data_IF_344596213692
#
_entry.id   IF_344596213692
#
_cell.length_a   1.000
_cell.length_b   1.000
_cell.length_c   1.000
_cell.angle_alpha   90.00
_cell.angle_beta   90.00
_cell.angle_gamma   90.00
#
_symmetry.space_group_name_H-M   'P 1'
#
loop_
_entity.id
_entity.type
_entity.pdbx_description
1 polymer ?
#
# COMPACT_ATOMS: atom_id res chain seq x y z
N UNK A 1 -8.42 25.54 -72.74
CA UNK A 1 -6.74 25.04 -71.99
C UNK A 1 -7.01 24.62 -70.69
N UNK A 2 -6.11 22.99 -70.91
CA UNK A 2 -5.36 23.25 -69.37
C UNK A 2 -5.96 22.88 -68.05
N UNK A 3 -5.77 22.27 -67.20
CA UNK A 3 -4.99 20.72 -67.13
C UNK A 3 -5.60 19.99 -65.93
N UNK A 4 -6.22 18.84 -66.42
CA UNK A 4 -6.34 17.90 -65.48
C UNK A 4 -5.19 17.31 -64.20
N UNK A 5 -4.98 17.34 -63.85
CA UNK A 5 -3.83 16.18 -62.90
C UNK A 5 -4.45 14.81 -61.90
N UNK A 6 -4.34 14.19 -62.22
CA UNK A 6 -4.30 13.01 -61.59
C UNK A 6 -3.57 12.48 -60.68
N UNK A 7 -3.90 12.39 -59.77
CA UNK A 7 -2.75 11.80 -59.07
C UNK A 7 -2.60 10.52 -58.25
N UNK A 8 -2.43 9.09 -58.81
CA UNK A 8 -2.39 8.25 -58.22
C UNK A 8 -1.38 8.19 -57.01
N UNK A 9 -2.33 7.52 -55.87
CA UNK A 9 -1.66 7.17 -54.78
C UNK A 9 -1.27 5.86 -54.80
N UNK A 10 0.25 5.56 -54.75
CA UNK A 10 0.56 4.24 -54.36
C UNK A 10 0.81 3.52 -53.17
N UNK A 11 -0.23 2.85 -53.18
CA UNK A 11 -0.32 1.88 -51.82
C UNK A 11 0.63 0.97 -51.40
N UNK A 12 1.61 0.98 -50.95
CA UNK A 12 2.83 0.34 -50.11
C UNK A 12 2.31 -0.42 -48.95
N UNK A 13 1.78 -1.93 -49.51
CA UNK A 13 1.61 -2.73 -48.59
C UNK A 13 2.80 -3.11 -47.83
N UNK A 14 3.62 -3.17 -46.42
CA UNK A 14 4.45 -3.16 -45.95
C UNK A 14 3.94 -4.85 -44.93
N UNK A 15 4.52 -6.11 -45.90
CA UNK A 15 4.17 -7.67 -45.30
C UNK A 15 5.33 -7.59 -44.23
N UNK A 16 4.39 -6.69 -42.69
CA UNK A 16 5.82 -7.46 -41.87
C UNK A 16 5.61 -8.99 -41.14
N UNK A 17 6.35 -9.79 -41.55
CA UNK A 17 6.71 -11.30 -41.17
C UNK A 17 6.51 -10.71 -39.78
N UNK A 18 5.16 -11.54 -39.16
CA UNK A 18 5.26 -11.85 -37.57
C UNK A 18 6.11 -13.22 -37.41
N UNK A 19 6.90 -12.52 -37.06
CA UNK A 19 7.68 -14.52 -36.57
C UNK A 19 7.22 -14.72 -35.32
N UNK A 20 6.02 -15.89 -35.33
CA UNK A 20 6.01 -16.34 -33.84
C UNK A 20 6.34 -16.36 -31.92
N UNK A 21 6.36 -15.27 -31.66
CA UNK A 21 6.93 -15.49 -30.49
C UNK A 21 6.26 -16.41 -29.57
N UNK A 22 7.61 -17.37 -29.97
CA UNK A 22 7.31 -18.77 -28.99
C UNK A 22 7.19 -17.95 -27.52
N UNK A 23 5.81 -18.35 -26.78
CA UNK A 23 5.50 -18.33 -25.90
C UNK A 23 6.56 -19.27 -24.33
N UNK A 24 7.45 -18.85 -24.51
CA UNK A 24 8.70 -19.31 -23.10
C UNK A 24 6.98 -19.38 -21.87
N UNK A 25 6.56 -20.26 -21.58
CA UNK A 25 5.39 -20.62 -20.29
C UNK A 25 6.50 -20.33 -19.34
N UNK A 26 5.88 -19.30 -18.94
CA UNK A 26 6.98 -19.03 -17.31
C UNK A 26 7.03 -20.64 -17.01
N UNK A 27 8.02 -20.99 -16.55
CA UNK A 27 8.71 -21.87 -15.67
C UNK A 27 8.52 -21.58 -14.07
N UNK A 28 7.14 -21.44 -13.68
CA UNK A 28 7.08 -21.64 -12.26
C UNK A 28 8.15 -22.50 -11.82
N UNK A 29 9.05 -22.27 -11.75
CA UNK A 29 10.37 -22.74 -10.95
C UNK A 29 9.93 -22.77 -9.34
N UNK A 30 9.46 -23.76 -8.66
CA UNK A 30 9.58 -24.03 -7.28
C UNK A 30 10.66 -23.30 -6.44
N UNK A 31 10.41 -22.16 -6.05
CA UNK A 31 11.28 -21.78 -4.75
C UNK A 31 10.99 -22.85 -3.79
N UNK A 32 12.28 -22.94 -3.07
CA UNK A 32 12.36 -23.77 -1.98
C UNK A 32 11.77 -23.07 -1.01
N UNK A 33 11.42 -23.56 0.45
CA UNK A 33 11.23 -23.09 1.53
C UNK A 33 12.58 -23.01 2.42
N UNK A 34 12.54 -22.01 3.44
CA UNK A 34 13.36 -22.09 4.33
C UNK A 34 12.97 -22.53 5.32
N UNK A 35 14.06 -23.28 5.65
CA UNK A 35 13.94 -24.66 6.97
C UNK A 35 14.60 -23.40 8.13
N UNK A 36 13.04 -23.19 8.89
CA UNK A 36 12.71 -22.40 10.31
C UNK A 36 12.70 -22.99 11.76
N UNK A 37 12.91 -23.99 11.34
CA UNK A 37 12.35 -24.90 12.39
C UNK A 37 13.09 -25.19 14.39
N UNK A 38 14.51 -23.98 13.61
CA UNK A 38 15.47 -23.50 14.62
C UNK A 38 14.93 -22.68 15.63
N UNK A 39 14.03 -21.61 15.16
CA UNK A 39 13.58 -20.32 15.55
C UNK A 39 15.51 -19.39 15.88
N UNK A 40 15.87 -19.68 14.78
CA UNK A 40 17.43 -18.77 14.48
C UNK A 40 17.52 -18.37 13.10
N UNK A 41 18.47 -17.21 12.90
CA UNK A 41 18.39 -17.03 11.53
C UNK A 41 19.64 -17.90 10.78
N UNK A 42 19.49 -18.60 9.71
CA UNK A 42 20.37 -19.58 8.93
C UNK A 42 21.64 -19.04 9.31
N UNK A 43 22.67 -19.18 9.27
CA UNK A 43 23.96 -18.98 8.45
C UNK A 43 23.92 -18.27 7.49
N UNK A 44 23.72 -18.20 6.39
CA UNK A 44 23.64 -17.99 4.98
C UNK A 44 22.90 -16.55 5.20
N UNK A 45 21.90 -16.21 5.80
CA UNK A 45 21.52 -15.35 5.40
C UNK A 45 22.18 -14.23 6.47
N UNK A 46 23.12 -14.84 7.77
CA UNK A 46 23.84 -13.52 8.57
C UNK A 46 24.88 -13.22 7.87
N UNK A 47 25.94 -14.32 6.52
CA UNK A 47 26.63 -13.62 6.11
C UNK A 47 26.35 -12.44 4.74
N UNK A 48 24.93 -12.67 4.17
CA UNK A 48 24.56 -11.83 3.34
C UNK A 48 24.71 -10.78 4.23
N UNK A 49 23.67 -10.52 5.45
CA UNK A 49 23.75 -9.50 6.46
C UNK A 49 24.79 -8.71 6.44
N UNK A 50 25.82 -9.22 6.81
CA UNK A 50 26.88 -8.50 6.65
C UNK A 50 27.63 -7.87 5.37
N UNK A 51 27.03 -8.64 4.71
CA UNK A 51 27.52 -7.98 3.06
C UNK A 51 26.76 -6.58 2.87
N UNK A 52 25.80 -6.48 3.41
CA UNK A 52 24.30 -5.00 3.19
C UNK A 52 24.59 -4.45 3.92
N UNK A 53 25.26 -5.17 5.37
CA UNK A 53 25.67 -3.54 6.27
C UNK A 53 26.71 -2.92 5.78
N UNK A 54 27.66 -3.85 5.34
CA UNK A 54 29.31 -2.92 5.00
C UNK A 54 29.02 -2.21 3.55
N UNK A 55 27.95 -2.22 2.76
CA UNK A 55 27.60 -1.86 1.50
C UNK A 55 27.22 -0.38 2.42
N UNK A 56 25.98 -0.56 3.22
CA UNK A 56 25.14 0.46 3.74
C UNK A 56 26.59 1.64 4.06
N UNK A 57 27.30 0.92 5.05
CA UNK A 57 28.26 2.13 5.54
C UNK A 57 29.15 2.45 4.65
N UNK A 58 29.34 2.35 3.91
CA UNK A 58 29.76 2.72 2.65
C UNK A 58 29.57 3.76 1.95
N UNK A 59 28.18 3.68 1.36
CA UNK A 59 27.07 4.56 1.02
C UNK A 59 26.98 5.28 1.53
N UNK A 60 26.59 5.65 3.22
CA UNK A 60 26.27 6.20 3.76
C UNK A 60 24.91 6.71 4.11
N UNK A 61 24.37 7.87 5.15
CA UNK A 61 22.71 7.73 5.55
C UNK A 61 22.41 8.62 3.91
N UNK A 62 23.09 9.03 2.80
CA UNK A 62 22.43 10.14 1.87
C UNK A 62 22.09 9.39 1.18
N UNK A 63 22.13 8.04 0.82
CA UNK A 63 21.58 6.98 -0.32
C UNK A 63 20.01 6.99 -0.19
N UNK A 64 19.21 7.28 -1.51
CA UNK A 64 17.45 7.38 -1.63
C UNK A 64 17.38 6.18 -0.60
N UNK A 65 17.62 4.95 -0.62
CA UNK A 65 16.65 3.83 -0.14
C UNK A 65 17.36 2.57 0.94
N UNK A 66 19.20 2.80 0.68
CA UNK A 66 19.66 1.75 1.57
C UNK A 66 19.94 2.06 3.06
N UNK A 67 19.50 1.04 3.51
CA UNK A 67 19.97 0.88 4.83
C UNK A 67 19.12 -0.57 5.83
N UNK A 68 19.17 -0.22 6.72
CA UNK A 68 18.12 -0.95 7.66
C UNK A 68 16.83 -0.22 8.28
N UNK A 69 15.82 -1.03 8.24
CA UNK A 69 14.44 -0.71 8.24
C UNK A 69 13.61 -1.35 9.53
N UNK A 70 12.99 -0.65 10.22
CA UNK A 70 11.95 -1.62 10.86
C UNK A 70 10.29 -1.32 10.37
N UNK A 71 10.01 -2.33 10.66
CA UNK A 71 8.43 -2.27 10.38
C UNK A 71 7.54 -2.81 11.47
N UNK A 72 6.78 -2.11 12.30
CA UNK A 72 5.34 -2.25 13.61
C UNK A 72 5.22 -1.28 13.98
N UNK A 73 4.13 -1.50 14.90
CA UNK A 73 3.17 -0.93 15.35
C UNK A 73 3.29 -0.52 16.97
N UNK A 74 4.89 -1.70 17.17
CA UNK A 74 4.71 -2.01 18.52
C UNK A 74 4.40 -2.76 19.81
N UNK A 75 3.58 -3.58 19.19
CA UNK A 75 2.24 -4.37 19.25
C UNK A 75 2.96 -6.32 19.03
N UNK A 76 4.23 -6.01 18.28
CA UNK A 76 4.62 -7.78 18.20
C UNK A 76 4.68 -8.16 16.36
N UNK A 77 4.43 -6.86 15.72
CA UNK A 77 5.06 -7.33 14.38
C UNK A 77 6.11 -6.63 14.38
N UNK A 78 7.03 -7.02 14.43
CA UNK A 78 8.53 -6.38 14.56
C UNK A 78 9.27 -7.30 13.16
N UNK A 79 9.13 -6.27 11.64
CA UNK A 79 10.11 -7.13 10.31
C UNK A 79 10.95 -6.17 10.35
N UNK A 80 12.26 -6.82 10.35
CA UNK A 80 13.33 -6.03 10.40
C UNK A 80 13.38 -6.20 9.04
N UNK A 81 13.93 -5.22 7.59
CA UNK A 81 14.99 -4.96 6.67
C UNK A 81 15.85 -4.61 6.34
N UNK A 82 16.59 -5.34 5.78
CA UNK A 82 17.97 -4.78 5.41
C UNK A 82 18.57 -4.67 4.12
N UNK A 83 18.56 -3.54 3.27
CA UNK A 83 18.29 -3.75 1.72
C UNK A 83 19.41 -2.65 1.36
N UNK A 84 20.16 -2.77 0.34
CA UNK A 84 21.06 -2.33 -0.66
C UNK A 84 21.37 -2.26 -2.21
N UNK A 85 21.72 -1.83 -3.32
CA UNK A 85 22.11 -1.76 -4.57
C UNK A 85 22.64 -3.31 -4.46
N UNK A 86 23.93 -3.87 -4.11
CA UNK A 86 24.35 -4.88 -4.76
C UNK A 86 24.29 -5.60 -3.91
N UNK A 87 24.29 -5.88 -3.03
CA UNK A 87 23.93 -6.65 -1.23
C UNK A 87 22.60 -7.29 -1.80
N UNK A 88 21.77 -6.70 -2.06
CA UNK A 88 20.03 -6.83 -2.38
C UNK A 88 19.48 -6.47 -1.21
N UNK A 89 18.89 -7.78 -0.72
CA UNK A 89 18.18 -7.45 0.71
C UNK A 89 17.78 -8.73 1.73
N UNK A 90 17.89 -8.68 2.91
CA UNK A 90 17.51 -9.78 4.07
C UNK A 90 16.40 -9.19 4.63
N UNK A 91 15.45 -9.95 4.86
CA UNK A 91 14.13 -9.20 5.56
C UNK A 91 13.88 -10.52 6.48
N UNK A 92 13.54 -10.11 8.61
CA UNK A 92 12.89 -10.74 9.04
C UNK A 92 11.92 -10.62 9.87
N UNK A 93 11.09 -11.35 10.65
CA UNK A 93 10.19 -11.25 11.42
C UNK A 93 10.18 -11.92 12.35
N UNK A 94 10.37 -11.42 13.44
CA UNK A 94 10.33 -11.66 14.72
C UNK A 94 9.00 -11.24 15.82
N UNK A 95 8.30 -12.23 16.45
CA UNK A 95 7.32 -11.76 17.68
C UNK A 95 8.30 -12.80 18.90
N UNK A 96 6.93 -12.66 19.92
CA UNK A 96 7.69 -13.18 21.33
C UNK A 96 8.32 -14.69 21.33
N UNK A 97 7.54 -15.36 20.64
CA UNK A 97 8.85 -16.87 20.59
C UNK A 97 9.74 -16.97 19.87
N UNK A 98 10.12 -15.61 19.45
CA UNK A 98 11.58 -16.06 18.22
C UNK A 98 11.45 -15.53 16.86
N UNK A 99 11.98 -16.01 15.57
CA UNK A 99 11.77 -15.81 14.04
C UNK A 99 11.09 -16.98 13.85
N UNK A 100 9.65 -15.77 13.42
CA UNK A 100 8.38 -16.27 12.31
C UNK A 100 8.94 -16.10 11.08
N UNK A 101 9.48 -15.58 10.61
CA UNK A 101 10.00 -15.48 9.27
C UNK A 101 11.44 -15.03 8.49
N UNK A 102 12.00 -15.83 7.41
CA UNK A 102 12.92 -15.22 7.06
C UNK A 102 13.05 -15.19 5.85
N UNK A 103 13.48 -14.13 4.89
CA UNK A 103 13.82 -14.14 2.96
C UNK A 103 15.07 -13.56 2.99
N UNK A 104 15.46 -13.45 1.78
CA UNK A 104 16.42 -12.43 1.31
C UNK A 104 16.11 -12.94 -0.61
N UNK A 105 17.10 -11.81 -0.78
CA UNK A 105 17.25 -12.05 -2.38
C UNK A 105 17.94 -10.57 -3.20
N UNK A 106 17.23 -10.37 -4.40
CA UNK A 106 17.90 -9.35 -4.99
C UNK A 106 17.23 -8.27 -5.06
N UNK A 107 17.39 -7.04 -5.65
CA UNK A 107 16.59 -5.60 -5.47
C UNK A 107 16.64 -5.20 -7.02
N UNK A 108 15.77 -5.00 -7.69
CA UNK A 108 15.35 -4.73 -8.86
C UNK A 108 14.79 -3.50 -9.19
N UNK A 109 15.56 -2.02 -9.45
CA UNK A 109 14.81 -0.68 -9.56
C UNK A 109 13.95 -0.84 -10.72
N UNK A 110 12.58 -0.64 -10.96
CA UNK A 110 11.30 -0.39 -11.72
C UNK A 110 11.55 1.04 -12.72
N UNK A 111 10.86 1.13 -13.89
CA UNK A 111 10.96 2.41 -14.40
C UNK A 111 10.12 3.32 -13.42
N UNK A 112 9.27 3.28 -12.63
CA UNK A 112 8.79 4.64 -11.75
C UNK A 112 9.96 4.57 -10.41
N UNK A 113 10.57 3.96 -10.23
CA UNK A 113 11.56 3.88 -9.35
C UNK A 113 11.48 2.86 -7.81
N UNK A 114 10.31 2.06 -7.91
CA UNK A 114 9.56 0.71 -7.14
C UNK A 114 10.88 0.32 -7.12
N UNK A 115 11.26 -0.16 -5.71
CA UNK A 115 12.06 -1.63 -5.61
C UNK A 115 11.42 -2.54 -5.69
N UNK A 116 11.57 -3.65 -6.36
CA UNK A 116 11.28 -5.23 -6.29
C UNK A 116 12.14 -6.01 -6.10
N UNK A 117 11.52 -6.95 -5.21
CA UNK A 117 12.00 -8.00 -3.97
C UNK A 117 12.07 -9.02 -5.09
N UNK A 118 12.85 -9.34 -5.35
CA UNK A 118 13.20 -10.82 -5.71
C UNK A 118 13.84 -11.86 -4.76
N UNK A 119 13.02 -12.39 -4.37
CA UNK A 119 13.17 -13.75 -3.51
C UNK A 119 13.88 -14.77 -3.81
N UNK A 120 15.10 -15.47 -3.25
CA UNK A 120 15.64 -16.50 -3.45
C UNK A 120 14.62 -17.83 -2.58
N UNK A 121 13.75 -17.70 -1.38
CA UNK A 121 12.80 -18.76 -1.07
C UNK A 121 10.96 -18.28 -1.37
N UNK A 122 10.35 -19.55 -1.47
CA UNK A 122 9.44 -19.02 -1.15
C UNK A 122 8.26 -17.71 -0.34
N UNK A 123 7.91 -17.08 -0.91
CA UNK A 123 7.46 -16.07 -0.13
C UNK A 123 6.06 -16.03 -0.47
N UNK A 124 5.44 -16.62 0.43
CA UNK A 124 3.89 -17.41 0.61
C UNK A 124 2.82 -16.07 0.17
N UNK A 125 2.65 -15.53 -0.47
CA UNK A 125 1.53 -14.34 -0.69
C UNK A 125 -0.07 -15.08 0.02
N UNK A 126 -0.80 -14.06 1.29
CA UNK A 126 -1.77 -13.88 1.28
C UNK A 126 -1.73 -14.68 2.95
N UNK A 127 -0.58 -15.27 3.24
CA UNK A 127 -0.64 -16.30 4.41
C UNK A 127 -0.02 -14.90 5.36
N UNK A 128 -0.46 -15.22 6.75
CA UNK A 128 0.41 -14.35 7.71
C UNK A 128 1.68 -14.40 8.01
N UNK A 129 2.27 -13.06 7.54
CA UNK A 129 3.80 -13.10 7.32
C UNK A 129 4.17 -12.76 6.35
N UNK A 130 3.54 -12.45 5.23
CA UNK A 130 4.17 -12.00 3.93
C UNK A 130 5.14 -10.84 4.20
N UNK A 131 5.91 -11.13 2.89
CA UNK A 131 7.21 -9.75 2.77
C UNK A 131 6.50 -9.23 1.59
N UNK A 132 6.68 -7.62 1.52
CA UNK A 132 5.99 -7.11 0.55
C UNK A 132 7.07 -7.49 -0.81
N UNK A 133 6.71 -7.64 -2.29
CA UNK A 133 7.35 -7.96 -3.16
C UNK A 133 7.67 -6.55 -3.71
N UNK A 134 7.11 -5.38 -3.37
CA UNK A 134 7.28 -3.85 -4.17
C UNK A 134 7.48 -3.11 -3.08
N UNK A 135 8.50 -2.08 -3.01
CA UNK A 135 8.49 -1.35 -2.04
C UNK A 135 8.46 0.29 -2.47
N UNK A 136 7.89 1.06 -2.87
CA UNK A 136 8.62 2.32 -3.07
C UNK A 136 9.26 3.27 -2.06
N UNK A 137 10.60 3.91 -2.12
CA UNK A 137 11.26 4.76 -1.54
C UNK A 137 10.47 6.22 -1.56
N UNK A 138 10.25 6.68 -0.07
CA UNK A 138 9.46 7.76 0.06
C UNK A 138 10.48 8.50 0.99
N UNK A 139 10.14 10.02 0.78
CA UNK A 139 10.74 10.68 1.51
C UNK A 139 10.22 11.74 2.33
N UNK A 140 10.37 11.82 3.75
CA UNK A 140 9.55 12.92 4.35
C UNK A 140 10.21 13.89 5.38
N UNK A 141 10.38 14.86 4.91
CA UNK A 141 12.24 15.55 5.77
C UNK A 141 12.92 14.74 5.34
N UNK A 142 13.72 14.86 6.29
CA UNK A 142 14.61 13.54 6.60
C UNK A 142 14.84 12.28 6.62
N UNK A 143 13.46 11.78 6.91
CA UNK A 143 12.72 10.86 7.12
C UNK A 143 13.10 9.99 5.62
N UNK A 144 13.32 8.49 5.43
CA UNK A 144 13.12 7.65 4.51
C UNK A 144 12.19 6.55 5.33
N UNK A 145 11.59 6.38 4.04
CA UNK A 145 10.48 4.93 4.60
C UNK A 145 10.33 4.64 2.87
N UNK A 146 10.06 3.01 3.37
CA UNK A 146 9.71 2.13 2.22
C UNK A 146 8.33 1.44 2.43
N UNK A 147 7.44 1.81 1.62
CA UNK A 147 5.89 1.10 1.67
C UNK A 147 5.60 0.94 0.40
N UNK A 148 4.88 -0.36 1.09
CA UNK A 148 4.26 -1.13 -0.09
C UNK A 148 3.49 -0.16 -0.88
N UNK A 149 3.68 -0.55 -2.46
CA UNK A 149 2.50 0.38 -3.17
C UNK A 149 1.11 0.34 -2.94
N UNK A 150 0.78 -0.60 -2.87
CA UNK A 150 -1.01 -0.79 -2.44
C UNK A 150 -1.32 -0.36 -1.00
N UNK A 151 0.02 0.08 0.00
CA UNK A 151 -0.77 0.86 0.88
C UNK A 151 -0.20 2.55 0.68
N UNK A 152 0.14 2.63 -0.35
CA UNK A 152 0.53 4.14 -0.62
C UNK A 152 -0.95 5.01 0.05
N UNK A 153 -1.93 4.68 -0.80
CA UNK A 153 -3.51 5.64 0.01
C UNK A 153 -3.36 5.35 1.03
N UNK A 154 -3.84 4.54 1.83
CA UNK A 154 -3.61 4.17 3.40
C UNK A 154 -2.82 4.81 4.02
N UNK A 155 -1.24 5.13 3.54
CA UNK A 155 -0.54 6.05 4.35
C UNK A 155 -1.29 7.19 3.73
N UNK A 156 -1.19 7.74 2.64
CA UNK A 156 -2.13 9.33 2.57
C UNK A 156 -3.12 9.50 3.47
N UNK A 157 -3.49 8.69 3.71
CA UNK A 157 -4.94 9.25 4.61
C UNK A 157 -4.43 8.86 5.95
N UNK A 158 -3.52 8.16 6.51
CA UNK A 158 -2.83 8.41 7.48
C UNK A 158 -2.42 9.66 8.15
N UNK A 159 -1.43 10.25 6.81
CA UNK A 159 -1.00 11.50 6.83
C UNK A 159 -2.02 12.89 7.43
N UNK A 160 -3.24 12.33 6.45
CA UNK A 160 -4.45 13.05 6.37
C UNK A 160 -4.84 13.73 8.18
N UNK A 161 -5.09 12.10 8.27
CA UNK A 161 -5.85 11.91 9.62
C UNK A 161 -4.80 12.56 10.96
N UNK A 162 -3.91 11.58 10.76
CA UNK A 162 -3.04 11.71 12.18
C UNK A 162 -1.77 12.69 11.92
N UNK A 163 -1.40 13.09 10.85
CA UNK A 163 0.14 13.86 11.00
C UNK A 163 1.17 13.32 10.70
N UNK A 164 2.32 13.47 11.82
CA UNK A 164 3.02 13.13 11.78
C UNK A 164 3.16 11.02 12.63
N UNK A 165 2.35 11.40 13.45
CA UNK A 165 2.21 9.93 13.99
C UNK A 165 1.11 9.01 12.79
N UNK A 166 1.53 9.49 11.63
CA UNK A 166 0.71 8.10 10.58
C UNK A 166 1.65 6.99 10.14
N UNK A 167 2.87 7.26 10.50
CA UNK A 167 4.56 6.52 10.30
C UNK A 167 4.04 5.22 11.13
N UNK A 168 3.37 4.94 11.94
CA UNK A 168 3.47 3.32 12.52
C UNK A 168 2.75 2.27 12.03
N UNK A 169 2.82 1.19 11.62
CA UNK A 169 2.46 0.04 11.29
C UNK A 169 1.95 -0.26 9.84
N UNK A 170 2.65 0.82 8.85
CA UNK A 170 1.93 1.04 7.63
C UNK A 170 3.49 1.17 6.47
N UNK A 171 4.54 1.00 7.25
CA UNK A 171 5.95 1.59 6.67
C UNK A 171 6.88 0.99 7.22
N UNK A 172 8.21 0.61 6.51
CA UNK A 172 9.38 0.45 6.87
C UNK A 172 10.19 2.11 7.48
N UNK A 173 10.62 1.86 7.90
CA UNK A 173 11.27 3.09 8.99
C UNK A 173 12.67 3.38 8.88
N UNK A 174 13.54 3.94 8.09
CA UNK A 174 15.06 3.42 8.52
C UNK A 174 15.42 3.88 9.76
N UNK A 175 16.52 2.98 10.13
CA UNK A 175 16.96 2.84 11.79
C UNK A 175 17.82 4.17 11.57
N UNK A 176 17.43 5.19 12.65
CA UNK A 176 18.23 6.47 12.63
C UNK A 176 17.46 7.68 12.36
N UNK A 177 16.47 7.31 11.68
CA UNK A 177 15.75 8.29 11.25
C UNK A 177 14.44 9.21 12.22
N UNK A 178 15.09 9.24 13.55
CA UNK A 178 14.06 9.67 14.00
C UNK A 178 13.58 11.24 14.09
N UNK A 179 13.92 12.05 13.05
CA UNK A 179 13.94 13.29 13.63
C UNK A 179 12.27 13.85 13.42
N UNK A 180 12.42 14.87 13.79
CA UNK A 180 11.02 15.76 13.71
C UNK A 180 10.19 16.06 11.71
N UNK A 181 9.36 15.09 11.64
CA UNK A 181 9.18 16.01 10.12
C UNK A 181 8.46 16.87 9.86
N UNK A 182 9.01 17.83 8.73
CA UNK A 182 7.88 18.81 8.65
C UNK A 182 7.36 18.88 7.17
N UNK A 183 5.78 19.44 7.01
CA UNK A 183 5.45 19.45 5.37
C UNK A 183 5.11 18.22 5.58
N UNK A 184 4.72 17.83 3.61
CA UNK A 184 4.28 17.25 3.06
C UNK A 184 5.28 15.72 3.05
N UNK A 185 5.27 14.48 2.48
CA UNK A 185 5.85 13.07 2.38
C UNK A 185 6.27 13.63 0.86
N UNK A 186 7.41 13.08 -0.23
CA UNK A 186 7.39 12.71 -1.37
C UNK A 186 6.74 11.41 -1.60
N UNK A 187 5.35 11.71 -2.19
CA UNK A 187 4.45 10.00 -2.21
C UNK A 187 5.02 9.51 -3.86
N UNK A 188 5.38 10.66 -5.06
CA UNK A 188 4.83 11.19 -6.45
C UNK A 188 3.96 11.83 -6.32
N UNK A 189 3.68 12.12 -7.68
CA UNK A 189 3.05 13.09 -8.30
C UNK A 189 1.93 13.03 -8.52
N UNK A 190 1.49 11.63 -8.69
CA UNK A 190 0.39 10.99 -8.71
C UNK A 190 -0.44 10.98 -7.50
N UNK A 191 0.21 10.82 -6.81
CA UNK A 191 -0.56 10.81 -5.08
C UNK A 191 -0.58 12.28 -4.38
N UNK A 192 0.59 13.17 -4.68
CA UNK A 192 1.12 14.13 -3.47
C UNK A 192 -0.39 15.00 -3.81
N UNK A 193 -1.55 15.33 -4.77
CA UNK A 193 -2.66 15.50 -4.82
C UNK A 193 -3.63 15.19 -4.21
N UNK A 194 -3.90 14.16 -3.25
CA UNK A 194 -4.33 13.05 -2.51
C UNK A 194 -4.11 13.76 -1.10
N UNK A 195 -2.87 14.49 -0.56
CA UNK A 195 -2.75 14.96 0.63
C UNK A 195 -2.80 16.30 0.70
N UNK A 196 -3.39 16.41 2.07
CA UNK A 196 -4.35 17.96 2.03
C UNK A 196 -3.96 18.29 3.12
N UNK A 197 -4.10 20.05 2.87
CA UNK A 197 -3.85 20.90 3.74
C UNK A 197 -5.35 21.53 4.14
N UNK A 198 -5.98 21.38 3.69
CA UNK A 198 -7.61 21.61 4.01
C UNK A 198 -8.41 20.31 3.95
N UNK A 199 -9.39 20.07 4.96
CA UNK A 199 -10.08 19.22 5.11
C UNK A 199 -11.40 19.15 3.80
N UNK A 200 -11.30 17.96 2.92
CA UNK A 200 -12.34 18.41 2.06
C UNK A 200 -13.52 17.03 3.02
N UNK A 201 -14.62 17.80 3.00
CA UNK A 201 -16.09 16.79 3.92
C UNK A 201 -17.10 16.45 2.81
N UNK A 202 -17.35 15.15 2.56
CA UNK A 202 -18.31 14.86 1.92
C UNK A 202 -19.49 14.67 2.66
N UNK A 203 -20.81 14.75 2.07
CA UNK A 203 -22.08 14.50 2.87
C UNK A 203 -22.62 13.27 1.67
N UNK A 204 -23.24 12.05 2.37
CA UNK A 204 -23.52 11.04 2.50
C UNK A 204 -24.90 11.33 1.33
N UNK A 205 -25.52 11.20 0.55
CA UNK A 205 -26.62 11.38 -0.50
C UNK A 205 -27.39 10.09 -0.35
N UNK A 206 -26.73 9.02 -0.56
CA UNK A 206 -27.29 7.47 -0.05
C UNK A 206 -26.98 6.39 0.70
N UNK A 207 -27.58 5.96 1.27
CA UNK A 207 -26.11 4.44 1.83
C UNK A 207 -27.65 2.94 1.47
N UNK A 208 -27.10 2.30 1.58
CA UNK A 208 -27.11 0.64 1.70
C UNK A 208 -26.24 -0.54 2.11
N UNK A 209 -27.33 -1.08 2.30
CA UNK A 209 -26.87 -2.39 3.30
C UNK A 209 -27.16 -3.84 2.29
N UNK A 210 -26.35 -4.27 1.98
CA UNK A 210 -26.10 -5.80 1.25
C UNK A 210 -25.55 -7.07 2.07
N UNK A 211 -26.62 -7.57 2.41
CA UNK A 211 -26.00 -8.69 3.16
C UNK A 211 -25.54 -10.18 2.30
N UNK A 212 -23.78 -10.17 2.66
CA UNK A 212 -23.43 -10.75 1.36
C UNK A 212 -23.21 -12.17 2.01
N UNK A 213 -23.29 -13.01 1.18
CA UNK A 213 -22.82 -14.88 1.55
C UNK A 213 -22.04 -15.25 2.39
N UNK A 214 -23.32 -16.29 2.85
CA UNK A 214 -22.53 -17.01 4.02
C UNK A 214 -20.70 -17.74 3.25
N UNK A 215 -20.13 -17.65 4.40
CA UNK A 215 -19.07 -17.66 4.64
C UNK A 215 -18.49 -18.82 4.62
N UNK A 216 -18.03 -19.61 4.05
CA UNK A 216 -17.64 -21.33 4.46
C UNK A 216 -17.40 -22.09 5.45
N UNK A 217 -17.22 -21.16 6.67
CA UNK A 217 -17.36 -21.42 8.14
C UNK A 217 -18.31 -20.93 8.83
N UNK A 218 -19.60 -20.43 8.41
CA UNK A 218 -20.79 -19.93 8.79
C UNK A 218 -20.91 -18.88 9.02
N UNK A 219 -20.31 -17.77 9.07
CA UNK A 219 -20.28 -16.50 9.12
C UNK A 219 -20.55 -15.67 8.04
N UNK A 220 -21.50 -14.49 8.38
CA UNK A 220 -21.80 -13.65 7.46
C UNK A 220 -20.90 -12.58 7.16
N UNK A 221 -21.09 -12.11 5.61
CA UNK A 221 -20.56 -10.78 5.08
C UNK A 221 -21.48 -9.79 4.95
N UNK A 222 -21.60 -8.66 5.78
CA UNK A 222 -22.25 -7.66 5.73
C UNK A 222 -22.04 -6.37 4.80
N UNK A 223 -22.30 -6.27 3.77
CA UNK A 223 -21.46 -5.49 2.91
C UNK A 223 -22.11 -3.93 3.18
N UNK A 224 -21.76 -3.03 3.13
CA UNK A 224 -22.70 -1.71 3.45
C UNK A 224 -21.69 -0.52 2.53
N UNK A 225 -22.66 0.32 1.67
CA UNK A 225 -22.07 1.34 0.73
C UNK A 225 -22.75 2.16 0.82
N UNK A 226 -22.02 3.07 0.76
CA UNK A 226 -22.31 4.69 1.10
C UNK A 226 -21.88 5.59 -0.54
N UNK A 227 -22.67 6.26 -1.07
CA UNK A 227 -22.68 7.11 -1.82
C UNK A 227 -22.22 8.59 -1.40
N UNK A 228 -21.34 9.05 -2.01
CA UNK A 228 -21.40 10.56 -1.68
C UNK A 228 -21.54 11.95 -2.78
N UNK A 229 -21.88 12.89 -2.50
CA UNK A 229 -22.22 13.77 -3.58
C UNK A 229 -20.85 14.12 -4.74
N UNK A 230 -21.13 13.73 -5.92
CA UNK A 230 -20.04 13.28 -7.32
C UNK A 230 -18.75 14.40 -7.01
N UNK A 231 -19.59 15.52 -6.97
CA UNK A 231 -19.16 17.16 -7.42
C UNK A 231 -17.78 17.44 -6.50
N UNK A 232 -17.97 17.01 -5.26
CA UNK A 232 -16.87 17.02 -4.16
C UNK A 232 -15.99 15.62 -4.01
N UNK A 233 -16.86 14.58 -4.64
CA UNK A 233 -15.48 13.71 -4.51
C UNK A 233 -14.98 13.22 -5.83
N UNK A 234 -15.10 13.52 -6.84
CA UNK A 234 -14.71 13.66 -8.00
C UNK A 234 -13.00 13.55 -8.07
N UNK A 235 -12.20 14.21 -7.31
CA UNK A 235 -10.78 14.11 -7.24
C UNK A 235 -10.16 13.21 -6.02
N UNK A 236 -10.78 12.77 -5.51
CA UNK A 236 -10.36 11.74 -4.16
C UNK A 236 -9.72 10.49 -5.51
N UNK A 237 -8.81 9.13 -4.65
CA UNK A 237 -8.88 8.44 -5.11
C UNK A 237 -9.30 7.40 -5.02
N UNK A 238 -9.65 6.31 -5.48
CA UNK A 238 -10.11 4.95 -5.08
C UNK A 238 -8.91 4.35 -3.95
N UNK A 239 -9.74 3.78 -2.97
CA UNK A 239 -8.63 3.30 -1.73
C UNK A 239 -8.51 4.87 -0.63
N UNK A 240 -8.73 6.04 -0.81
CA UNK A 240 -8.32 6.72 -0.30
C UNK A 240 -9.75 6.44 1.27
N UNK A 241 -9.09 6.84 2.51
CA UNK A 241 -9.76 6.72 3.98
C UNK A 241 -10.58 7.66 4.37
N UNK A 242 -11.68 8.11 5.03
CA UNK A 242 -12.37 9.12 5.31
C UNK A 242 -13.08 8.73 6.51
N UNK A 243 -12.98 9.33 7.06
CA UNK A 243 -13.53 9.60 9.09
C UNK A 243 -14.99 10.03 9.00
N UNK A 244 -15.98 9.55 9.41
CA UNK A 244 -16.71 10.76 10.34
C UNK A 244 -16.36 11.91 10.96
N UNK A 245 -17.08 12.87 10.57
CA UNK A 245 -16.87 14.37 11.49
C UNK A 245 -17.23 14.19 12.53
N UNK A 246 -18.38 13.98 12.45
CA UNK A 246 -19.33 13.82 13.42
C UNK A 246 -18.97 12.77 14.72
N UNK A 247 -17.77 12.39 15.47
CA UNK A 247 -17.54 11.49 16.14
C UNK A 247 -18.23 10.71 17.44
N UNK A 248 -19.97 11.21 17.26
CA UNK A 248 -20.71 10.30 18.35
C UNK A 248 -21.38 9.38 17.66
N UNK A 249 -20.72 8.52 16.80
CA UNK A 249 -21.11 7.05 16.81
C UNK A 249 -19.91 5.94 16.23
N UNK A 250 -20.60 4.97 16.79
CA UNK A 250 -19.61 3.80 16.45
C UNK A 250 -19.32 3.80 14.53
N UNK A 251 -19.67 4.62 14.17
CA UNK A 251 -18.97 4.73 12.43
C UNK A 251 -17.48 4.57 12.18
N UNK A 252 -16.91 3.46 12.17
CA UNK A 252 -15.30 3.77 11.50
C UNK A 252 -15.45 4.24 10.19
N UNK A 253 -13.52 4.10 10.22
CA UNK A 253 -13.47 4.51 8.29
C UNK A 253 -13.90 4.11 7.33
N UNK A 254 -13.96 4.76 6.27
CA UNK A 254 -14.53 4.09 5.07
C UNK A 254 -13.47 3.90 3.89
N UNK A 255 -13.31 3.02 3.18
CA UNK A 255 -12.47 3.38 1.69
C UNK A 255 -13.25 4.02 0.59
N UNK A 256 -12.97 4.95 0.28
CA UNK A 256 -13.71 5.13 -1.71
C UNK A 256 -13.38 3.74 -2.50
N UNK A 257 -14.20 4.04 -3.08
CA UNK A 257 -13.90 2.24 -4.41
C UNK A 257 -14.95 3.54 -5.68
N UNK A 258 -14.80 2.85 -6.85
CA UNK A 258 -15.71 3.02 -8.03
C UNK A 258 -17.41 1.98 -7.77
N UNK A 259 -18.17 3.00 -8.22
CA UNK A 259 -19.34 2.44 -8.30
C UNK A 259 -20.19 2.54 -9.57
N UNK A 260 -20.18 1.47 -10.28
CA UNK A 260 -20.71 1.67 -11.74
C UNK A 260 -22.22 2.34 -11.92
N UNK A 261 -22.82 2.37 -11.01
CA UNK A 261 -24.00 2.59 -11.13
C UNK A 261 -24.34 4.22 -11.04
N UNK A 262 -23.78 4.73 -9.75
CA UNK A 262 -24.28 6.39 -8.92
C UNK A 262 -22.42 7.36 -8.85
N UNK A 263 -21.75 6.39 -9.70
CA UNK A 263 -20.17 7.18 -9.18
C UNK A 263 -19.77 6.65 -8.25
N UNK A 264 -18.57 7.68 -7.47
CA UNK A 264 -18.10 7.11 -6.15
C UNK A 264 -18.83 6.72 -4.90
N UNK A 265 -18.30 5.55 -4.86
CA UNK A 265 -19.22 4.95 -3.39
C UNK A 265 -17.61 4.69 -2.08
N UNK A 266 -17.87 4.49 -0.71
CA UNK A 266 -17.25 3.76 -0.61
C UNK A 266 -18.22 2.52 0.25
N UNK A 267 -16.93 1.68 0.79
CA UNK A 267 -18.21 0.38 0.97
C UNK A 267 -16.88 -0.16 2.36
N UNK A 268 -17.72 -1.04 3.06
CA UNK A 268 -16.50 -1.66 4.42
C UNK A 268 -17.54 -2.88 4.19
N UNK A 269 -17.21 -4.01 4.90
CA UNK A 269 -17.59 -4.91 5.15
C UNK A 269 -17.17 -5.38 6.63
N UNK A 270 -18.47 -5.60 7.37
CA UNK A 270 -18.47 -6.60 8.48
C UNK A 270 -18.87 -7.63 8.95
N UNK A 271 -17.85 -8.88 9.17
CA UNK A 271 -18.15 -10.05 9.72
C UNK A 271 -19.17 -10.64 11.06
N UNK A 272 -20.31 -11.05 10.84
CA UNK A 272 -21.24 -11.29 11.99
C UNK A 272 -21.22 -12.68 12.07
N UNK A 273 -21.03 -12.94 13.01
CA UNK A 273 -22.06 -14.56 13.47
C UNK A 273 -23.24 -15.24 12.91
N UNK A 274 -23.22 -16.53 13.55
CA UNK A 274 -23.72 -17.54 12.69
C UNK A 274 -25.32 -17.30 12.42
N UNK A 275 -25.76 -16.22 13.01
CA UNK A 275 -27.54 -15.85 12.78
C UNK A 275 -27.45 -15.21 11.56
N UNK A 276 -26.20 -14.23 10.86
CA UNK A 276 -26.26 -13.50 10.20
C UNK A 276 -27.09 -12.33 10.14
N UNK A 277 -27.36 -11.61 11.39
CA UNK A 277 -28.14 -11.09 11.94
C UNK A 277 -26.84 -9.79 11.75
N UNK A 278 -27.00 -8.38 11.52
CA UNK A 278 -26.09 -7.28 12.18
C UNK A 278 -26.81 -7.04 13.42
N UNK A 279 -26.11 -6.97 13.70
CA UNK A 279 -26.44 -6.06 15.18
C UNK A 279 -27.05 -4.78 15.23
N UNK A 280 -28.41 -5.53 16.01
CA UNK A 280 -29.14 -4.66 16.27
C UNK A 280 -28.89 -2.53 16.91
N UNK A 281 -27.62 -2.83 17.52
CA UNK A 281 -27.17 -1.59 17.92
C UNK A 281 -26.34 -1.09 16.68
N UNK A 282 -25.54 -1.52 15.24
CA UNK A 282 -24.96 -1.19 14.53
C UNK A 282 -25.56 -0.07 13.37
N UNK A 283 -25.58 1.26 13.93
CA UNK A 283 -26.08 2.08 12.90
C UNK A 283 -25.61 2.14 11.08
N UNK A 284 -26.48 2.04 10.40
CA UNK A 284 -26.15 2.75 8.93
C UNK A 284 -25.96 4.12 9.03
N UNK A 285 -24.55 4.80 8.87
CA UNK A 285 -24.89 6.34 8.11
C UNK A 285 -26.10 6.71 7.76
N UNK A 286 -26.65 7.75 8.34
CA UNK A 286 -27.56 8.35 7.61
C UNK A 286 -27.58 9.09 6.79
N UNK A 287 -28.72 9.41 5.52
CA UNK A 287 -28.26 10.43 4.69
C UNK A 287 -28.49 12.02 5.27
N UNK A 288 -27.23 12.43 4.57
CA UNK A 288 -26.50 14.07 5.48
C UNK A 288 -25.74 13.76 6.35
N UNK A 289 -25.18 12.22 6.52
CA UNK A 289 -23.79 12.37 7.47
C UNK A 289 -22.63 12.86 6.21
N UNK A 290 -21.66 13.16 7.18
CA UNK A 290 -20.44 13.38 6.91
C UNK A 290 -19.44 12.59 6.70
N UNK A 291 -18.47 12.76 6.47
CA UNK A 291 -17.21 12.02 6.71
C UNK A 291 -16.44 13.19 5.41
N UNK A 292 -14.80 13.22 6.43
CA UNK A 292 -13.95 14.06 5.99
C UNK A 292 -12.51 13.15 5.15
N UNK A 293 -11.99 13.77 4.83
CA UNK A 293 -10.38 13.32 4.38
C UNK A 293 -9.70 13.25 4.82
N UNK A 294 -9.65 14.16 6.38
CA UNK A 294 -8.83 14.89 7.15
C UNK A 294 -8.04 16.16 6.41
N UNK A 295 -6.92 16.57 7.44
CA UNK A 295 -5.95 17.29 7.03
C UNK A 295 -4.39 17.69 7.90
N UNK A 296 -3.66 17.11 7.23
CA UNK A 296 -2.11 17.45 7.30
C UNK A 296 -1.97 18.97 8.33
N UNK A 297 -2.00 18.83 9.48
CA UNK A 297 -1.73 20.28 10.26
C UNK A 297 -0.58 19.78 11.18
N UNK A 298 0.23 20.42 10.84
CA UNK A 298 1.80 20.38 11.36
C UNK A 298 1.86 21.02 12.65
N UNK A 299 0.95 21.80 13.34
CA UNK A 299 0.91 22.80 14.72
C UNK A 299 0.00 21.97 15.50
N UNK A 300 -0.43 21.38 14.98
CA UNK A 300 -1.77 19.92 16.28
C UNK A 300 -0.87 19.05 16.90
N UNK A 301 0.39 18.33 16.63
CA UNK A 301 1.36 17.35 17.17
C UNK A 301 2.08 17.51 18.69
N UNK A 302 2.22 18.76 18.60
CA UNK A 302 2.91 19.18 20.20
C UNK A 302 1.94 19.24 21.72
N UNK A 303 0.35 19.81 21.04
CA UNK A 303 -0.16 19.75 22.72
C UNK A 303 -1.35 18.76 22.52
N UNK A 304 -1.67 17.88 22.62
CA UNK A 304 -2.90 17.08 23.16
C UNK A 304 -2.67 15.96 24.77
#
# INVERSE_FOLDING_TARGET
MRFSTSSFVALLIVLLGARPVLAIEPVDAFLPELDLSSGEVPSALEVRQQQIEAEIAELGSGHPWAGRYAFGDGLGVNQELLIAPVGGFVVTWHGCLGLYGANEGRVRINADGDLELQYEWLNREGEFGQFPTRLRPVTWGAQHLLIPPEQLLSFVSEVNHNGVRAAKGLNFRRAGDDDEVTGFPKIGDDLMHQLRREPLTLEVVAARSLTANELSWGACAIRRTLWFDSASSAELASGLELEPVDKLGAYGRVALGESESLGRAASWQTIVDEDCQPDPNEQIPDVGSRYTTGAFSPETDGVR
#
